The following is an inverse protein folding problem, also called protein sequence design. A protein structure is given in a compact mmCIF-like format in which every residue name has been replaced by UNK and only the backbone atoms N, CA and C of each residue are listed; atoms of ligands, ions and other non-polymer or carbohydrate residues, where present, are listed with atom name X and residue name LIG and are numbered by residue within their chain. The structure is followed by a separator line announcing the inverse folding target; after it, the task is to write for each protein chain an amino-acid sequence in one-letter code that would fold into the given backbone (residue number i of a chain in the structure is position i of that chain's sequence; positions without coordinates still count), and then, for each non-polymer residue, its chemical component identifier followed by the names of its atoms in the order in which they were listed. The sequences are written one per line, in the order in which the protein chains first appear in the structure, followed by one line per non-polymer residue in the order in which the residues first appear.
data_IF_558658586322
#
_entry.id   IF_558658586322
#
_cell.length_a   1.000
_cell.length_b   1.000
_cell.length_c   1.000
_cell.angle_alpha   90.00
_cell.angle_beta   90.00
_cell.angle_gamma   90.00
#
_symmetry.space_group_name_H-M   'P 1'
#
loop_
_entity.id
_entity.type
_entity.pdbx_description
1 polymer ?
#
# COMPACT_ATOMS: atom_id res chain seq x y z
N UNK A 1 16.55 -16.64 1.78
CA UNK A 1 15.21 -16.06 1.30
C UNK A 1 14.81 -14.44 1.51
N UNK A 2 14.23 -14.39 -0.09
CA UNK A 2 14.67 -12.72 -0.12
C UNK A 2 13.00 -12.49 1.24
N UNK A 3 12.72 -11.59 0.98
CA UNK A 3 11.83 -10.52 1.92
C UNK A 3 10.92 -10.44 0.47
N UNK A 4 9.46 -10.31 1.33
CA UNK A 4 8.28 -9.99 -0.33
C UNK A 4 7.69 -8.94 0.38
N UNK A 5 7.53 -7.91 -0.61
CA UNK A 5 6.35 -6.94 -0.20
C UNK A 5 4.83 -6.96 -1.15
N UNK A 6 3.99 -7.34 -0.70
CA UNK A 6 2.89 -7.33 -1.79
C UNK A 6 2.07 -6.61 -1.68
N UNK A 7 1.45 -5.27 -2.98
CA UNK A 7 0.68 -4.28 -2.34
C UNK A 7 -0.52 -4.73 -3.63
N UNK A 8 -2.13 -4.69 -3.01
CA UNK A 8 -3.11 -5.03 -3.59
C UNK A 8 -4.20 -3.65 -3.57
N UNK A 9 -3.96 -3.24 -4.44
CA UNK A 9 -5.05 -1.47 -5.00
C UNK A 9 -5.95 -1.57 -5.62
N UNK A 10 -6.97 -1.41 -5.61
CA UNK A 10 -8.10 -1.12 -6.60
C UNK A 10 -8.89 0.29 -6.74
N UNK A 11 -8.56 1.16 -7.66
CA UNK A 11 -9.15 2.27 -7.84
C UNK A 11 -10.10 2.27 -8.35
N UNK A 12 -10.88 3.21 -7.74
CA UNK A 12 -11.93 3.19 -8.35
C UNK A 12 -12.11 3.94 -9.72
N UNK A 13 -13.71 3.73 -10.38
CA UNK A 13 -13.31 4.44 -11.94
C UNK A 13 -13.31 5.52 -11.40
N UNK A 14 -12.27 6.54 -12.48
CA UNK A 14 -12.44 8.22 -12.59
C UNK A 14 -12.22 8.22 -13.53
N UNK A 15 -12.33 9.31 -13.57
CA UNK A 15 -12.99 10.38 -14.93
C UNK A 15 -11.80 10.88 -15.88
N UNK A 16 -10.36 10.47 -15.34
CA UNK A 16 -9.33 10.59 -15.73
C UNK A 16 -8.07 9.88 -15.50
N UNK A 17 -7.19 9.08 -16.62
CA UNK A 17 -6.32 8.53 -16.03
C UNK A 17 -5.07 9.71 -15.20
N UNK A 18 -5.44 10.77 -15.33
CA UNK A 18 -4.40 11.36 -14.46
C UNK A 18 -4.45 11.31 -12.97
N UNK A 19 -6.20 11.04 -12.63
CA UNK A 19 -6.47 11.20 -11.67
C UNK A 19 -6.56 9.81 -11.56
N UNK A 20 -6.31 8.34 -12.35
CA UNK A 20 -5.97 7.07 -11.46
C UNK A 20 -4.47 7.07 -11.45
N UNK A 21 -3.81 7.75 -12.13
CA UNK A 21 -2.01 7.45 -11.49
C UNK A 21 -1.86 8.59 -10.32
N UNK A 22 -2.72 9.49 -9.99
CA UNK A 22 -2.76 10.00 -8.89
C UNK A 22 -3.04 9.33 -7.88
N UNK A 23 -4.55 8.53 -7.38
CA UNK A 23 -4.34 7.63 -6.49
C UNK A 23 -3.47 6.51 -6.37
N UNK A 24 -2.97 5.78 -7.27
CA UNK A 24 -1.83 4.54 -7.19
C UNK A 24 -0.66 5.69 -6.72
N UNK A 25 -0.24 6.73 -6.62
CA UNK A 25 0.97 7.30 -6.06
C UNK A 25 0.90 7.64 -5.11
N UNK A 26 0.05 7.87 -4.72
CA UNK A 26 -0.70 7.84 -3.22
C UNK A 26 -1.12 6.86 -2.16
N UNK A 27 -1.70 6.18 -2.80
CA UNK A 27 -1.77 4.68 -2.22
C UNK A 27 -0.67 3.63 -1.70
N UNK A 28 0.87 3.76 -2.99
CA UNK A 28 1.96 3.77 -2.60
C UNK A 28 3.05 4.15 -1.47
N UNK A 29 2.70 5.73 -1.17
CA UNK A 29 3.39 6.59 -0.58
C UNK A 29 2.56 5.71 0.85
N UNK A 30 1.59 6.02 0.94
CA UNK A 30 0.55 5.81 2.42
C UNK A 30 1.08 4.33 2.62
N UNK A 31 1.36 3.35 1.58
CA UNK A 31 1.81 2.17 2.52
C UNK A 31 3.57 2.11 2.78
N UNK A 32 4.10 2.66 1.96
CA UNK A 32 5.61 3.17 2.46
C UNK A 32 5.62 3.63 3.52
N UNK A 33 4.86 4.80 4.05
CA UNK A 33 5.43 5.35 5.05
C UNK A 33 4.70 4.67 6.27
N UNK A 34 3.59 3.61 6.88
CA UNK A 34 3.02 2.87 7.57
C UNK A 34 4.77 2.00 7.40
N UNK A 35 4.95 1.26 6.44
CA UNK A 35 6.01 0.31 6.67
C UNK A 35 7.32 1.14 7.69
N UNK A 36 7.82 2.18 6.55
CA UNK A 36 8.79 3.21 7.73
C UNK A 36 8.46 3.62 8.79
N UNK A 37 7.49 3.80 9.40
CA UNK A 37 6.92 4.29 10.53
C UNK A 37 7.07 3.24 11.69
N UNK A 38 7.01 2.23 11.08
CA UNK A 38 6.66 0.76 12.38
C UNK A 38 8.22 0.18 11.64
N UNK A 39 8.83 0.50 11.41
CA UNK A 39 10.45 0.10 11.11
C UNK A 39 10.05 -2.01 10.70
N UNK A 40 9.35 -2.17 10.20
CA UNK A 40 8.29 -3.43 9.51
C UNK A 40 8.14 -4.66 11.13
N UNK A 41 7.95 -3.77 12.29
CA UNK A 41 7.06 -3.64 12.81
C UNK A 41 5.51 -4.55 12.64
N UNK A 42 5.41 -3.56 11.71
CA UNK A 42 3.76 -3.80 10.98
C UNK A 42 3.93 -4.62 10.05
N UNK A 43 3.69 -6.07 9.47
CA UNK A 43 3.36 -6.58 8.52
C UNK A 43 2.21 -6.29 7.40
N UNK A 44 1.16 -5.95 8.22
CA UNK A 44 0.20 -5.77 7.05
C UNK A 44 -0.37 -4.41 7.09
N UNK A 45 -1.17 -3.87 6.47
CA UNK A 45 -1.83 -2.67 6.80
C UNK A 45 -2.67 -2.41 5.77
N UNK A 46 -3.83 -1.63 6.27
CA UNK A 46 -4.86 -0.97 5.38
C UNK A 46 -4.41 0.02 4.48
N UNK A 47 -4.72 0.59 2.64
CA UNK A 47 -4.29 1.49 1.95
C UNK A 47 -6.12 1.84 1.81
N UNK A 48 -6.19 3.63 2.44
CA UNK A 48 -7.53 3.99 1.98
C UNK A 48 -6.89 5.32 1.52
N UNK A 49 -8.31 5.97 0.81
CA UNK A 49 -7.80 7.05 -0.15
C UNK A 49 -8.67 8.15 0.87
N UNK A 50 -8.67 9.31 0.59
CA UNK A 50 -9.52 10.46 0.45
C UNK A 50 -10.71 10.42 1.16
N UNK A 51 -11.19 10.79 1.85
CA UNK A 51 -12.83 10.25 2.90
C UNK A 51 -13.10 8.93 3.29
N UNK A 52 -11.66 8.19 3.85
CA UNK A 52 -11.60 7.03 4.44
C UNK A 52 -12.43 6.09 3.51
N UNK A 53 -12.20 5.80 1.98
CA UNK A 53 -12.09 4.85 1.35
C UNK A 53 -11.57 3.81 1.21
N UNK A 54 -11.70 2.78 1.29
CA UNK A 54 -10.41 1.46 1.18
C UNK A 54 -10.80 1.41 -0.07
N UNK A 55 -8.90 1.33 -0.14
CA UNK A 55 -9.01 1.01 -1.93
C UNK A 55 -8.12 -0.53 -1.69
N UNK A 56 -7.46 -0.89 -0.56
CA UNK A 56 -6.98 -2.07 -0.80
C UNK A 56 -5.96 -2.59 0.75
N UNK A 57 -5.01 -3.68 0.20
CA UNK A 57 -4.19 -3.77 1.42
C UNK A 57 -2.76 -3.96 1.07
N UNK A 58 -1.72 -3.95 2.03
CA UNK A 58 -0.38 -4.35 1.83
C UNK A 58 0.02 -5.34 2.76
N UNK A 59 0.60 -6.58 2.20
CA UNK A 59 1.44 -7.37 3.49
C UNK A 59 2.70 -7.60 3.36
N UNK A 60 3.79 -7.57 3.88
CA UNK A 60 5.17 -7.44 4.01
C UNK A 60 5.56 -8.89 4.80
N UNK A 61 6.46 -9.88 3.91
CA UNK A 61 6.74 -11.03 4.55
C UNK A 61 8.21 -10.64 4.68
N UNK A 62 8.90 -10.66 5.57
CA UNK A 62 10.09 -10.40 6.18
C UNK A 62 10.89 -12.01 5.61
N UNK A 63 12.05 -11.44 5.43
CA UNK A 63 13.32 -12.89 5.39
C UNK A 63 13.10 -13.55 6.45
N UNK A 64 12.92 -15.31 6.12
CA UNK A 64 12.93 -15.69 6.70
C UNK A 64 14.82 -15.97 7.72
N UNK A 65 14.33 -15.91 9.04
CA UNK A 65 15.64 -16.07 9.48
C UNK A 65 15.82 -17.78 9.93
N UNK A 66 17.44 -17.09 9.03
CA UNK A 66 18.23 -18.45 8.98
C UNK A 66 18.76 -18.70 10.12
#
# INVERSE_FOLDING_TARGET
MAATLRVDVSIPKSETKSIEVKWCHRALELAAHEIRRTGGAQTSGNITGDGGILLGSWVYTPQAKS
#
